data_IF_874638723790
#
_entry.id   IF_874638723790
#
_cell.length_a   1.000
_cell.length_b   1.000
_cell.length_c   1.000
_cell.angle_alpha   90.00
_cell.angle_beta   90.00
_cell.angle_gamma   90.00
#
_symmetry.space_group_name_H-M   'P 1'
#
loop_
_entity.id
_entity.type
_entity.pdbx_description
1 polymer ?
#
# COMPACT_ATOMS: atom_id res chain seq x y z
N UNK A 1 -12.99 3.94 -30.14
CA UNK A 1 -11.88 4.14 -31.22
C UNK A 1 -10.29 3.40 -31.05
N UNK A 2 -9.97 2.35 -31.55
CA UNK A 2 -8.70 1.75 -31.43
C UNK A 2 -7.51 3.06 -31.35
N UNK A 3 -6.87 2.98 -30.44
CA UNK A 3 -5.56 3.85 -30.12
C UNK A 3 -4.59 3.63 -31.16
N UNK A 4 -3.28 4.19 -31.91
CA UNK A 4 -2.92 4.09 -33.02
C UNK A 4 -1.25 3.10 -31.23
N UNK A 5 -1.02 1.44 -32.08
CA UNK A 5 -0.27 1.04 -31.69
C UNK A 5 0.83 1.85 -30.75
N UNK A 6 1.49 2.70 -31.07
CA UNK A 6 2.63 3.22 -30.36
C UNK A 6 2.02 4.24 -29.28
N UNK A 7 0.99 4.84 -29.40
CA UNK A 7 0.18 5.36 -27.86
C UNK A 7 -0.30 4.32 -27.11
N UNK A 8 -0.55 3.07 -27.62
CA UNK A 8 -1.05 2.00 -26.03
C UNK A 8 0.17 1.71 -26.10
N UNK A 9 1.32 0.96 -26.26
CA UNK A 9 2.69 0.46 -25.57
C UNK A 9 2.85 2.01 -24.91
N UNK A 10 3.00 3.02 -24.97
CA UNK A 10 3.15 4.34 -23.93
C UNK A 10 2.25 4.11 -22.87
N UNK A 11 0.75 3.96 -23.15
CA UNK A 11 0.26 3.78 -21.64
C UNK A 11 0.41 2.61 -21.13
N UNK A 12 0.35 1.72 -21.65
CA UNK A 12 0.94 0.10 -21.01
C UNK A 12 2.48 0.43 -20.75
N UNK A 13 2.90 1.24 -20.54
CA UNK A 13 4.75 1.42 -20.08
C UNK A 13 4.07 2.55 -18.82
N UNK A 14 3.71 3.52 -19.12
CA UNK A 14 3.20 4.19 -18.05
C UNK A 14 2.23 3.30 -16.86
N UNK A 15 1.58 2.83 -17.43
CA UNK A 15 1.10 1.89 -16.39
C UNK A 15 1.90 0.70 -15.44
N UNK A 16 2.90 0.06 -16.48
CA UNK A 16 3.70 -0.45 -15.58
C UNK A 16 4.54 0.33 -14.85
N UNK A 17 5.18 1.51 -15.23
CA UNK A 17 5.94 2.36 -14.52
C UNK A 17 4.92 2.77 -13.26
N UNK A 18 3.58 2.79 -13.10
CA UNK A 18 2.98 3.52 -11.89
C UNK A 18 3.02 2.28 -11.10
N UNK A 19 2.89 1.20 -11.61
CA UNK A 19 3.31 -0.22 -10.89
C UNK A 19 4.64 -0.50 -10.10
N UNK A 20 5.77 -0.05 -10.19
CA UNK A 20 6.77 0.20 -9.91
C UNK A 20 7.05 1.07 -9.00
N UNK A 21 6.60 2.45 -9.05
CA UNK A 21 6.22 3.55 -8.31
C UNK A 21 5.34 2.96 -7.19
N UNK A 22 4.49 2.47 -7.30
CA UNK A 22 3.63 2.04 -5.93
C UNK A 22 4.17 0.94 -4.90
N UNK A 23 5.11 -0.21 -6.17
CA UNK A 23 5.40 -1.81 -5.28
C UNK A 23 6.86 -0.96 -4.52
N UNK A 24 7.79 0.36 -5.10
CA UNK A 24 8.57 0.65 -4.65
C UNK A 24 8.13 1.28 -2.73
N UNK A 25 7.09 2.16 -3.11
CA UNK A 25 6.68 3.00 -1.93
C UNK A 25 6.09 2.07 -0.87
N UNK A 26 5.33 1.17 -1.75
CA UNK A 26 4.65 0.29 -0.39
C UNK A 26 5.68 -0.57 0.23
N UNK A 27 6.53 -1.13 -0.31
CA UNK A 27 8.02 -1.73 -0.19
C UNK A 27 8.71 -1.18 1.09
N UNK A 28 8.77 0.02 0.57
CA UNK A 28 9.43 1.03 1.50
C UNK A 28 8.42 0.70 3.27
N UNK A 29 7.44 1.64 2.99
CA UNK A 29 6.51 1.14 4.48
C UNK A 29 6.34 0.29 4.85
N UNK A 30 6.22 -0.98 4.16
CA UNK A 30 6.17 -2.39 4.32
C UNK A 30 7.49 -2.68 5.26
N UNK A 31 8.62 -2.07 4.89
CA UNK A 31 10.00 -2.77 5.11
C UNK A 31 10.08 -2.11 6.51
N UNK A 32 9.62 -0.44 6.63
CA UNK A 32 9.13 -0.28 8.16
C UNK A 32 8.55 -0.95 8.92
N UNK A 33 8.09 -1.94 8.99
CA UNK A 33 7.15 -2.59 9.71
C UNK A 33 8.06 -3.55 10.25
N UNK A 34 8.66 -4.49 9.62
CA UNK A 34 9.88 -5.18 9.91
C UNK A 34 11.03 -5.07 10.74
N UNK A 35 11.38 -3.22 10.42
CA UNK A 35 12.48 -2.69 11.90
C UNK A 35 11.48 -2.62 12.86
N UNK A 36 10.25 -2.29 12.73
CA UNK A 36 9.64 -1.59 13.72
C UNK A 36 9.97 -2.75 14.58
N UNK A 37 8.70 -3.93 14.52
CA UNK A 37 8.65 -4.38 15.57
C UNK A 37 10.07 -5.03 16.03
N UNK A 38 11.44 -4.90 15.84
CA UNK A 38 12.56 -5.23 16.63
C UNK A 38 13.24 -3.85 17.09
N UNK A 39 12.57 -2.86 17.01
CA UNK A 39 13.10 -1.64 17.52
C UNK A 39 12.46 -1.17 18.29
N UNK A 40 13.39 -0.58 19.50
CA UNK A 40 12.95 -0.54 20.98
C UNK A 40 12.96 1.25 21.28
N UNK A 41 14.05 1.75 20.61
CA UNK A 41 14.40 2.93 21.12
C UNK A 41 13.85 4.06 20.38
N UNK A 42 12.96 4.94 21.34
CA UNK A 42 11.73 5.88 21.25
C UNK A 42 12.42 6.70 19.77
N UNK A 43 13.66 7.27 19.53
CA UNK A 43 13.77 8.48 18.28
C UNK A 43 13.77 7.21 16.89
N UNK A 44 14.41 6.53 17.29
CA UNK A 44 14.41 5.76 16.15
C UNK A 44 13.02 5.14 15.70
N UNK A 45 12.12 4.75 16.28
CA UNK A 45 10.39 4.39 15.73
C UNK A 45 10.17 5.82 15.41
N UNK A 46 10.28 6.82 15.91
CA UNK A 46 9.47 7.99 15.67
C UNK A 46 10.55 8.10 13.83
N UNK A 47 11.42 8.12 13.93
CA UNK A 47 12.11 8.34 12.76
C UNK A 47 11.79 7.58 11.63
N UNK A 48 11.34 5.87 11.82
CA UNK A 48 10.75 5.19 11.09
C UNK A 48 9.17 5.56 10.81
N UNK A 49 8.45 5.96 11.52
CA UNK A 49 7.39 5.96 11.65
C UNK A 49 7.11 7.50 10.47
N UNK A 50 8.05 8.22 10.79
CA UNK A 50 7.79 9.36 9.53
C UNK A 50 8.31 8.95 8.21
N UNK A 51 8.85 8.23 8.41
CA UNK A 51 9.42 7.71 6.96
C UNK A 51 8.08 6.87 6.17
N UNK A 52 7.75 6.12 7.07
CA UNK A 52 6.59 5.10 6.78
C UNK A 52 4.91 6.45 5.96
N UNK A 53 5.29 7.30 6.66
CA UNK A 53 4.70 7.85 6.08
C UNK A 53 4.70 9.03 5.08
N UNK A 54 6.31 9.47 4.45
CA UNK A 54 6.26 9.98 3.39
C UNK A 54 5.87 8.99 2.34
N UNK A 55 6.29 7.56 2.66
CA UNK A 55 6.71 6.47 1.91
C UNK A 55 4.76 6.40 1.50
N UNK A 56 3.91 6.61 2.40
CA UNK A 56 2.55 6.01 2.20
C UNK A 56 1.59 7.09 1.24
N UNK A 57 2.24 8.49 1.29
CA UNK A 57 1.65 9.18 -0.04
C UNK A 57 2.23 8.88 -1.45
N UNK A 58 3.58 8.57 -1.45
CA UNK A 58 3.93 8.08 -2.60
C UNK A 58 3.38 7.16 -3.45
N UNK A 59 3.16 5.85 -2.07
CA UNK A 59 1.90 4.97 -2.61
C UNK A 59 0.64 5.11 -2.89
N UNK A 60 0.12 6.06 -2.43
CA UNK A 60 -1.11 6.45 -2.31
C UNK A 60 -0.87 7.29 -4.03
N UNK A 61 -0.18 8.26 -3.99
CA UNK A 61 -0.34 8.80 -5.84
C UNK A 61 -0.48 7.31 -6.36
N UNK A 62 1.01 6.61 -6.54
CA UNK A 62 0.94 5.46 -7.54
C UNK A 62 -0.37 4.59 -7.51
N UNK A 63 -0.88 4.22 -6.35
CA UNK A 63 -2.44 3.52 -6.16
C UNK A 63 -2.70 3.99 -7.40
N UNK A 64 -3.51 5.50 -7.25
CA UNK A 64 -4.32 6.20 -7.89
C UNK A 64 -3.65 6.26 -9.38
N UNK A 65 -2.37 6.45 -9.95
CA UNK A 65 -1.86 6.34 -11.11
C UNK A 65 -2.69 5.13 -11.91
N UNK A 66 -2.12 3.50 -11.08
CA UNK A 66 -2.18 2.30 -11.67
C UNK A 66 -4.05 2.15 -11.87
N UNK A 67 -4.71 2.64 -11.05
CA UNK A 67 -5.98 2.43 -10.92
C UNK A 67 -6.39 3.33 -12.12
N UNK A 68 -6.24 4.96 -12.59
CA UNK A 68 -6.39 5.63 -13.73
C UNK A 68 -5.79 5.49 -14.71
N UNK A 69 -4.28 4.87 -14.78
CA UNK A 69 -4.34 4.60 -16.48
C UNK A 69 -4.65 2.90 -17.02
N UNK A 70 -4.78 2.06 -15.77
CA UNK A 70 -5.48 0.58 -15.81
C UNK A 70 -7.07 0.92 -15.82
N UNK A 71 -7.84 1.93 -16.37
CA UNK A 71 -9.47 2.36 -16.19
C UNK A 71 -9.08 2.87 -18.21
N UNK A 72 -7.95 3.59 -18.36
CA UNK A 72 -7.64 4.05 -19.43
C UNK A 72 -7.44 3.23 -20.85
N UNK A 73 -6.74 1.80 -20.25
CA UNK A 73 -7.08 0.28 -20.95
C UNK A 73 -7.61 0.15 -21.14
N UNK A 74 -8.64 -0.19 -20.23
CA UNK A 74 -9.79 -1.14 -19.90
C UNK A 74 -10.87 -0.27 -21.07
N UNK A 75 -10.40 1.01 -21.51
CA UNK A 75 -11.50 2.04 -22.39
C UNK A 75 -10.81 1.34 -23.88
N UNK A 76 -9.55 1.62 -24.11
CA UNK A 76 -8.72 1.31 -24.88
C UNK A 76 -8.92 -0.36 -25.72
N UNK A 77 -9.16 -1.36 -24.68
CA UNK A 77 -9.18 -2.48 -25.53
C UNK A 77 -10.31 -2.97 -25.02
N UNK A 78 -11.45 -2.23 -24.89
CA UNK A 78 -13.00 -2.97 -25.18
C UNK A 78 -13.39 -4.20 -23.61
N UNK A 79 -12.58 -3.84 -22.47
CA UNK A 79 -12.51 -4.78 -21.68
C UNK A 79 -13.72 -4.69 -20.54
N UNK A 80 -14.87 -3.78 -21.14
CA UNK A 80 -15.78 -3.68 -19.96
C UNK A 80 -16.63 -5.00 -20.05
N UNK A 81 -16.73 -5.69 -21.22
CA UNK A 81 -17.72 -6.99 -20.54
C UNK A 81 -16.71 -8.37 -20.34
N UNK A 82 -15.55 -8.42 -20.30
CA UNK A 82 -14.22 -9.08 -19.87
C UNK A 82 -14.60 -9.21 -18.21
N UNK A 83 -14.67 -10.66 -18.28
CA UNK A 83 -14.34 -10.86 -16.77
C UNK A 83 -13.45 -10.88 -15.89
N UNK A 84 -11.97 -11.22 -16.38
CA UNK A 84 -10.98 -10.89 -15.87
C UNK A 84 -10.92 -9.39 -15.44
N UNK A 85 -10.90 -8.25 -16.28
CA UNK A 85 -10.51 -6.97 -15.90
C UNK A 85 -11.41 -6.71 -14.49
N UNK A 86 -12.55 -6.96 -14.60
CA UNK A 86 -13.27 -6.40 -13.30
C UNK A 86 -12.28 -7.14 -12.24
N UNK A 87 -12.57 -8.87 -11.83
CA UNK A 87 -11.72 -9.55 -11.08
C UNK A 87 -10.31 -8.32 -10.71
N UNK A 88 -9.81 -8.21 -11.62
CA UNK A 88 -8.14 -7.65 -11.31
C UNK A 88 -8.96 -6.51 -10.33
N UNK A 89 -9.50 -5.55 -11.06
CA UNK A 89 -10.27 -3.93 -9.91
C UNK A 89 -10.88 -4.57 -8.74
N UNK A 90 -11.62 -5.35 -8.85
CA UNK A 90 -11.82 -6.06 -7.39
C UNK A 90 -11.02 -6.61 -6.82
N UNK A 91 -9.89 -7.47 -6.88
CA UNK A 91 -8.88 -7.47 -6.35
C UNK A 91 -8.00 -6.42 -5.63
N UNK A 92 -7.81 -5.39 -6.38
CA UNK A 92 -6.86 -4.70 -6.08
C UNK A 92 -7.66 -3.83 -5.15
N UNK A 93 -8.63 -3.66 -5.16
CA UNK A 93 -9.30 -2.71 -4.05
C UNK A 93 -9.61 -3.51 -3.01
N UNK A 94 -9.78 -4.85 -3.20
CA UNK A 94 -9.78 -6.08 -1.70
C UNK A 94 -8.79 -6.33 -0.94
N UNK A 95 -7.53 -5.87 -1.66
CA UNK A 95 -6.19 -5.85 -0.84
C UNK A 95 -6.02 -4.88 -0.39
N UNK A 96 -6.38 -3.81 -1.44
CA UNK A 96 -6.16 -2.37 -0.68
C UNK A 96 -6.96 -2.12 0.75
N UNK A 97 -8.09 -2.97 0.87
CA UNK A 97 -9.06 -2.62 1.75
C UNK A 97 -8.77 -3.54 3.10
N UNK A 98 -8.16 -4.55 2.47
CA UNK A 98 -7.44 -5.90 4.06
C UNK A 98 -5.86 -5.19 4.11
N UNK A 99 -5.07 -5.11 3.27
CA UNK A 99 -3.79 -4.49 4.12
C UNK A 99 -4.26 -2.83 5.00
N UNK A 100 -4.98 -1.90 4.72
CA UNK A 100 -5.13 -1.06 5.29
C UNK A 100 -5.46 -1.09 6.83
N UNK A 101 -6.51 -1.44 7.43
CA UNK A 101 -6.77 -2.07 8.75
C UNK A 101 -5.32 -2.62 9.47
N UNK A 102 -4.47 -3.43 8.75
CA UNK A 102 -3.54 -4.24 8.97
C UNK A 102 -2.35 -4.03 9.38
N UNK A 103 -1.93 -2.67 8.62
CA UNK A 103 -1.07 -1.63 8.77
C UNK A 103 -1.31 -0.40 9.65
N UNK A 104 -2.52 0.10 9.46
CA UNK A 104 -3.11 1.59 10.07
C UNK A 104 -3.07 1.22 11.75
N UNK A 105 -4.09 0.15 12.47
CA UNK A 105 -4.22 -0.19 13.60
C UNK A 105 -2.94 -0.19 14.30
N UNK A 106 -2.31 -1.13 14.47
CA UNK A 106 -1.22 -1.01 15.41
C UNK A 106 -0.19 0.38 15.00
N UNK A 107 0.37 0.53 13.46
CA UNK A 107 1.18 1.96 13.46
C UNK A 107 0.54 3.11 14.07
N UNK A 108 -0.66 3.37 13.79
CA UNK A 108 -1.23 4.16 14.38
C UNK A 108 -1.55 4.18 15.82
N UNK A 109 -1.23 2.93 17.03
CA UNK A 109 -1.64 3.29 18.18
C UNK A 109 0.21 3.56 18.87
N UNK A 110 1.24 2.98 18.33
CA UNK A 110 2.59 3.41 18.12
C UNK A 110 2.91 4.90 17.88
N UNK A 111 1.90 5.49 16.85
CA UNK A 111 2.32 7.14 17.14
C UNK A 111 1.53 7.54 17.63
N UNK A 112 0.67 7.08 18.19
CA UNK A 112 -0.23 7.84 19.06
C UNK A 112 0.73 8.01 20.83
N UNK A 113 1.54 6.69 20.74
CA UNK A 113 2.22 6.85 22.08
C UNK A 113 3.72 7.67 21.62
N UNK A 114 4.39 7.72 20.46
CA UNK A 114 5.46 9.10 19.96
C UNK A 114 4.40 10.09 19.62
N UNK A 115 3.17 10.37 19.80
CA UNK A 115 3.14 11.77 19.62
C UNK A 115 3.51 12.37 18.08
N UNK A 116 3.33 11.23 17.69
CA UNK A 116 3.06 11.65 15.84
C UNK A 116 1.94 11.50 15.61
N UNK A 117 1.40 11.95 14.02
CA UNK A 117 0.17 12.10 13.74
C UNK A 117 0.06 10.75 12.42
N UNK A 118 -1.02 10.12 12.07
CA UNK A 118 -1.54 9.54 11.23
C UNK A 118 -1.11 10.15 9.72
N UNK A 119 -0.87 9.45 8.64
CA UNK A 119 -0.32 9.68 7.56
C UNK A 119 -1.12 10.66 7.00
N UNK A 120 -2.74 10.67 7.31
CA UNK A 120 -3.39 11.64 5.94
C UNK A 120 -3.90 12.52 7.14
N UNK A 121 -4.04 12.26 8.79
CA UNK A 121 -4.41 13.50 9.58
C UNK A 121 -3.48 14.33 9.44
N UNK A 122 -3.93 15.70 9.75
CA UNK A 122 -3.71 16.81 10.30
C UNK A 122 -2.98 17.26 11.29
N UNK A 123 -4.27 16.92 12.63
CA UNK A 123 -3.82 16.77 13.83
C UNK A 123 -2.91 15.46 14.41
N UNK A 124 -2.32 15.32 15.46
CA UNK A 124 -1.92 14.14 15.99
C UNK A 124 -3.07 13.21 16.47
N UNK A 125 -2.54 12.07 16.59
CA UNK A 125 -3.39 11.26 17.66
C UNK A 125 -4.09 11.39 18.73
N UNK A 126 -4.54 11.07 19.81
CA UNK A 126 -5.43 11.25 20.79
C UNK A 126 -3.92 10.63 21.96
N UNK A 127 -3.53 11.74 22.50
CA UNK A 127 -2.37 10.82 23.24
C UNK A 127 -2.73 9.26 24.18
N UNK A 128 -2.54 8.38 24.32
CA UNK A 128 -2.75 6.70 25.07
C UNK A 128 -3.15 7.39 26.67
N UNK A 129 -3.50 6.86 27.46
CA UNK A 129 -3.70 7.06 28.70
C UNK A 129 -2.15 7.04 29.55
N UNK A 130 -1.71 6.10 29.07
CA UNK A 130 0.03 6.05 29.56
C UNK A 130 0.57 6.37 28.30
N UNK A 131 2.21 6.47 28.75
CA UNK A 131 2.92 6.88 27.82
C UNK A 131 4.64 6.53 28.25
N UNK A 132 4.59 5.54 28.84
CA UNK A 132 6.02 4.68 28.97
C UNK A 132 6.37 3.62 27.97
N UNK A 133 7.53 3.99 28.70
CA UNK A 133 8.61 2.74 27.43
C UNK A 133 7.79 1.33 27.45
N UNK A 134 7.50 0.83 28.86
CA UNK A 134 6.64 0.05 28.54
C UNK A 134 5.50 -0.45 27.72
N UNK A 135 5.04 0.91 27.27
CA UNK A 135 3.43 0.93 26.85
C UNK A 135 3.62 1.05 25.62
N UNK A 136 5.09 1.37 25.03
CA UNK A 136 5.68 1.33 23.73
C UNK A 136 6.00 0.27 23.25
N UNK A 137 6.50 -0.78 24.14
CA UNK A 137 6.85 -2.08 23.71
C UNK A 137 6.35 -2.88 23.84
N UNK A 138 4.94 -3.04 24.02
CA UNK A 138 3.93 -3.48 24.25
C UNK A 138 2.99 -3.31 22.76
N UNK A 139 3.36 -2.48 22.82
CA UNK A 139 2.38 -1.63 21.23
C UNK A 139 3.30 -2.06 20.10
N UNK A 140 4.76 -1.79 19.94
CA UNK A 140 5.45 -2.77 19.64
C UNK A 140 5.66 -4.44 18.82
N UNK A 141 5.27 -5.12 20.20
CA UNK A 141 4.84 -6.35 19.84
C UNK A 141 4.06 -7.01 19.57
N UNK A 142 3.02 -6.10 19.31
CA UNK A 142 1.85 -6.11 18.72
C UNK A 142 1.85 -5.76 17.12
N UNK A 143 3.23 -5.65 16.41
CA UNK A 143 3.44 -5.17 15.05
C UNK A 143 3.82 -6.80 14.37
N UNK A 144 2.90 -7.10 13.87
CA UNK A 144 3.42 -8.14 12.94
C UNK A 144 3.34 -8.24 11.29
N UNK A 145 4.38 -7.90 10.96
CA UNK A 145 4.66 -7.38 9.20
C UNK A 145 4.67 -8.56 8.37
N UNK A 146 4.28 -10.20 9.28
CA UNK A 146 4.13 -11.19 7.95
C UNK A 146 2.96 -11.30 7.69
N UNK A 147 1.54 -10.94 8.13
CA UNK A 147 0.37 -11.62 7.41
C UNK A 147 0.31 -10.60 6.69
N UNK A 148 0.47 -9.39 6.52
CA UNK A 148 0.51 -8.41 5.57
C UNK A 148 1.26 -8.55 4.33
N UNK A 149 2.59 -9.21 4.28
CA UNK A 149 3.30 -9.08 3.65
C UNK A 149 2.61 -10.45 2.72
N UNK A 150 2.50 -11.45 3.38
CA UNK A 150 2.09 -12.51 2.86
C UNK A 150 0.82 -12.41 2.02
N UNK A 151 -0.15 -11.75 2.31
CA UNK A 151 -1.82 -11.32 1.50
C UNK A 151 -0.93 -10.09 0.24
N UNK A 152 0.36 -9.48 0.34
CA UNK A 152 0.23 -8.50 -0.61
C UNK A 152 1.28 -9.55 -1.96
N UNK A 153 1.78 -10.36 -1.15
CA UNK A 153 2.59 -11.26 -2.33
C UNK A 153 1.86 -12.41 -3.00
N UNK A 154 0.70 -12.79 -2.83
CA UNK A 154 -0.32 -13.32 -2.66
C UNK A 154 -1.02 -12.74 -4.09
N UNK A 155 -1.98 -11.43 -3.32
CA UNK A 155 -2.09 -10.54 -4.31
C UNK A 155 -1.17 -10.20 -5.69
N UNK A 156 -0.64 -9.50 -5.80
CA UNK A 156 0.52 -9.15 -6.94
C UNK A 156 0.43 -10.66 -7.48
N UNK A 157 1.13 -11.50 -7.03
CA UNK A 157 1.18 -12.61 -8.09
C UNK A 157 -0.44 -13.23 -9.07
N UNK A 158 -1.57 -13.01 -8.21
CA UNK A 158 -2.96 -13.01 -8.67
C UNK A 158 -2.72 -12.10 -9.61
N UNK A 159 -2.78 -10.92 -9.44
CA UNK A 159 -2.88 -9.40 -10.20
C UNK A 159 -2.22 -10.14 -11.70
N UNK A 160 -0.75 -10.36 -11.35
CA UNK A 160 0.10 -10.57 -12.56
C UNK A 160 -0.70 -11.63 -13.17
N UNK A 161 -1.22 -12.71 -12.85
CA UNK A 161 -1.91 -13.56 -14.14
C UNK A 161 -2.84 -13.36 -14.42
N UNK A 162 -4.00 -12.89 -13.61
CA UNK A 162 -5.38 -11.95 -14.38
C UNK A 162 -4.81 -11.27 -15.52
N UNK A 163 -3.81 -10.02 -15.48
CA UNK A 163 -3.49 -9.29 -16.60
C UNK A 163 -2.54 -9.90 -17.09
N UNK A 164 -1.92 -10.97 -16.87
CA UNK A 164 -0.84 -11.87 -18.62
C UNK A 164 -2.05 -12.67 -19.22
N UNK A 165 -2.44 -13.70 -18.36
CA UNK A 165 -3.26 -14.60 -18.84
C UNK A 165 -4.97 -14.63 -19.65
N UNK A 166 -5.24 -13.54 -19.18
CA UNK A 166 -6.53 -13.03 -19.43
C UNK A 166 -7.69 -14.22 -19.38
N UNK A 167 -7.66 -15.26 -17.96
CA UNK A 167 -8.28 -16.71 -18.18
C UNK A 167 -10.16 -16.27 -18.46
N UNK A 168 -10.53 -15.71 -18.51
CA UNK A 168 -12.17 -15.74 -19.03
C UNK A 168 -12.86 -14.18 -18.90
#
# INVERSE_FOLDING_TARGET
>A
MALDPVVYDWIVFVHIFGVFVFLIAHGVSSGVGFRLAKERNRERVSALLEFSRSSYRVMILGFWWILSTGFVLGYAGDWWTMRWFWAAIVTLIVLAGLMTPLAAIPYNWVRAIVGLRAPLRRKPLPAPPSNTDADLTAALDWISPIPAAAVGMIGIAFLLWLMMFKPF
#
